data_IF_600872210650
#
_entry.id   IF_600872210650
#
_cell.length_a   1.000
_cell.length_b   1.000
_cell.length_c   1.000
_cell.angle_alpha   90.00
_cell.angle_beta   90.00
_cell.angle_gamma   90.00
#
_symmetry.space_group_name_H-M   'P 1'
#
loop_
_entity.id
_entity.type
_entity.pdbx_description
1 polymer ?
#
# COMPACT_ATOMS: atom_id res chain seq x y z
N UNK A 1 9.08 3.41 9.50
CA UNK A 1 7.88 4.41 9.47
C UNK A 1 6.67 4.01 10.29
N UNK A 2 5.86 5.21 11.37
CA UNK A 2 5.59 5.04 12.00
C UNK A 2 3.89 4.59 11.63
N UNK A 3 3.14 3.61 12.27
CA UNK A 3 1.98 2.93 11.75
C UNK A 3 1.05 4.22 11.51
N UNK A 4 0.40 4.60 10.69
CA UNK A 4 -0.50 5.30 10.55
C UNK A 4 -2.12 4.92 11.30
N UNK A 5 -2.44 5.22 12.44
CA UNK A 5 -3.39 5.42 12.76
C UNK A 5 -4.64 6.20 12.76
N UNK A 6 -5.66 5.53 13.12
CA UNK A 6 -7.09 6.57 12.05
C UNK A 6 -7.16 7.67 13.14
N UNK A 7 -6.61 8.00 14.24
CA UNK A 7 -6.27 9.46 15.40
C UNK A 7 -5.41 10.11 14.05
N UNK A 8 -4.68 9.40 13.80
CA UNK A 8 -3.08 10.33 13.23
C UNK A 8 -4.30 10.80 11.85
N UNK A 9 -4.96 9.99 11.27
CA UNK A 9 -5.79 10.03 9.75
C UNK A 9 -6.67 11.67 10.15
N UNK A 10 -7.38 11.06 11.16
CA UNK A 10 -8.86 12.33 11.40
C UNK A 10 -7.70 13.43 11.66
N UNK A 11 -6.61 13.54 12.81
CA UNK A 11 -6.17 14.73 12.92
C UNK A 11 -5.82 15.63 11.63
N UNK A 12 -5.23 14.75 10.84
CA UNK A 12 -4.66 15.06 9.19
C UNK A 12 -5.56 15.76 8.92
N UNK A 13 -6.86 15.66 8.56
CA UNK A 13 -7.84 15.89 8.20
C UNK A 13 -9.07 17.13 8.32
N UNK A 14 -8.69 16.96 10.05
CA UNK A 14 -9.06 18.22 11.00
C UNK A 14 -10.30 17.65 11.07
N UNK A 15 -10.72 16.21 11.47
CA UNK A 15 -11.79 15.57 11.68
C UNK A 15 -11.61 14.46 12.99
N UNK A 16 -12.94 13.89 13.42
CA UNK A 16 -12.47 12.86 15.04
C UNK A 16 -12.44 11.43 14.55
N UNK A 17 -11.98 10.71 15.20
CA UNK A 17 -12.19 9.07 14.80
C UNK A 17 -13.50 8.63 14.42
N UNK A 18 -14.47 9.30 15.37
CA UNK A 18 -15.78 8.71 14.95
C UNK A 18 -16.63 8.85 13.64
N UNK A 19 -16.32 10.28 13.36
CA UNK A 19 -16.80 11.06 12.06
C UNK A 19 -16.20 10.12 10.92
N UNK A 20 -14.63 10.09 10.97
CA UNK A 20 -14.08 9.23 10.02
C UNK A 20 -14.43 8.08 9.84
N UNK A 21 -14.52 7.29 10.48
CA UNK A 21 -15.02 5.78 10.84
C UNK A 21 -16.57 5.90 10.18
N UNK A 22 -17.44 6.50 10.34
CA UNK A 22 -18.73 6.66 9.53
C UNK A 22 -18.70 6.69 8.03
N UNK A 23 -18.13 8.12 8.06
CA UNK A 23 -18.08 8.58 6.94
C UNK A 23 -17.35 7.29 6.17
N UNK A 24 -16.07 6.73 6.10
CA UNK A 24 -15.36 5.30 5.55
C UNK A 24 -16.83 3.90 5.02
N UNK A 25 -17.34 4.05 6.60
CA UNK A 25 -18.55 3.10 6.20
C UNK A 25 -19.69 3.20 5.65
N UNK A 26 -19.98 4.63 5.58
CA UNK A 26 -21.49 5.44 4.76
C UNK A 26 -21.01 5.62 3.16
N UNK A 27 -19.40 6.08 2.75
CA UNK A 27 -19.56 6.42 1.63
C UNK A 27 -18.29 5.10 0.88
N UNK A 28 -17.83 4.77 1.55
CA UNK A 28 -16.54 3.77 0.67
C UNK A 28 -16.85 2.85 1.05
N UNK A 29 -17.83 2.39 1.44
CA UNK A 29 -18.45 0.97 2.38
C UNK A 29 -16.89 0.00 2.53
N UNK A 30 -16.05 1.03 3.29
CA UNK A 30 -14.82 0.42 3.91
C UNK A 30 -14.60 0.53 5.27
N UNK A 31 -13.97 -0.49 5.66
CA UNK A 31 -13.48 -0.14 7.45
C UNK A 31 -12.19 0.83 7.16
N UNK A 32 -11.45 1.44 8.68
CA UNK A 32 -10.20 2.00 8.75
C UNK A 32 -9.20 1.20 8.18
N UNK A 33 -9.28 0.11 8.74
CA UNK A 33 -8.28 -1.05 8.75
C UNK A 33 -8.60 -1.47 7.11
N UNK A 34 -8.97 -1.65 6.37
CA UNK A 34 -8.95 -1.27 4.75
C UNK A 34 -8.79 -0.57 4.10
N UNK A 35 -9.00 0.24 4.47
CA UNK A 35 -8.65 1.81 4.32
C UNK A 35 -7.13 2.06 3.94
N UNK A 36 -6.82 1.90 5.33
CA UNK A 36 -5.27 2.07 5.41
C UNK A 36 -4.25 0.61 4.75
N UNK A 37 -4.95 -0.52 4.86
CA UNK A 37 -3.69 -0.97 3.99
C UNK A 37 -4.00 -0.62 2.91
N UNK A 38 -5.18 -0.69 1.88
CA UNK A 38 -5.44 -0.13 0.69
C UNK A 38 -4.45 1.13 0.03
N UNK A 39 -4.20 2.05 1.26
CA UNK A 39 -3.21 2.82 1.03
C UNK A 39 -1.66 2.47 1.22
N UNK A 40 -1.20 1.78 1.54
CA UNK A 40 -0.03 1.27 2.37
C UNK A 40 -0.39 0.85 0.43
N UNK A 41 -0.88 -0.24 0.28
CA UNK A 41 -0.65 -1.29 -0.67
C UNK A 41 -0.33 -0.21 -2.40
N UNK A 42 -1.15 0.93 -2.54
CA UNK A 42 -1.01 2.05 -3.36
C UNK A 42 0.67 2.73 -3.26
N UNK A 43 0.51 2.92 -1.77
CA UNK A 43 2.21 3.57 -1.83
C UNK A 43 3.52 2.17 -2.01
N UNK A 44 3.31 1.23 -1.91
CA UNK A 44 3.60 0.10 -2.04
C UNK A 44 4.60 0.17 -3.75
N UNK A 45 3.30 0.27 -4.50
CA UNK A 45 3.01 0.60 -6.54
C UNK A 45 3.75 1.53 -6.17
N UNK A 46 3.68 2.97 -5.91
CA UNK A 46 4.33 3.79 -6.37
C UNK A 46 5.48 3.64 -5.83
N UNK A 47 6.36 2.62 -5.21
CA UNK A 47 7.20 2.91 -4.67
C UNK A 47 7.95 1.84 -6.05
N UNK A 48 7.28 0.61 -6.44
CA UNK A 48 7.96 0.04 -7.18
C UNK A 48 7.69 0.93 -8.26
N UNK A 49 6.80 1.24 -9.02
CA UNK A 49 7.09 1.85 -10.62
C UNK A 49 7.70 3.38 -10.46
N UNK A 50 8.55 3.56 -9.04
CA UNK A 50 9.46 4.76 -9.49
C UNK A 50 10.75 3.90 -9.61
N UNK A 51 10.70 2.57 -9.47
CA UNK A 51 12.43 1.83 -9.45
C UNK A 51 12.89 2.00 -10.52
N UNK A 52 14.77 2.34 -10.49
CA UNK A 52 15.07 2.37 -11.91
C UNK A 52 15.60 0.49 -11.78
N UNK A 53 15.99 0.58 -13.12
CA UNK A 53 16.06 -1.55 -13.70
C UNK A 53 16.89 -1.96 -13.19
N UNK A 54 17.71 -1.26 -12.37
CA UNK A 54 19.27 -1.80 -12.08
C UNK A 54 18.90 -1.79 -10.29
N UNK A 55 17.77 -1.52 -10.09
CA UNK A 55 17.70 -1.66 -8.39
C UNK A 55 17.35 -2.55 -7.74
N UNK A 56 18.26 -2.41 -6.31
CA UNK A 56 18.76 -3.86 -5.54
C UNK A 56 17.70 -3.64 -4.14
N UNK A 57 16.46 -2.92 -4.21
CA UNK A 57 15.54 -2.87 -3.30
C UNK A 57 14.94 -4.32 -3.65
N UNK A 58 14.83 -5.14 -2.20
CA UNK A 58 14.24 -5.92 -2.30
C UNK A 58 12.65 -5.82 -1.63
N UNK A 59 12.17 -7.30 -1.85
CA UNK A 59 10.44 -6.64 -1.68
C UNK A 59 10.41 -6.77 0.03
N UNK A 60 11.09 -7.12 0.58
CA UNK A 60 11.26 -6.90 2.69
C UNK A 60 11.45 -5.28 2.48
N UNK A 61 12.05 -4.92 1.81
CA UNK A 61 12.28 -3.26 1.77
C UNK A 61 11.67 -2.35 1.07
N UNK A 62 10.44 -2.99 0.02
CA UNK A 62 9.46 -2.13 -0.16
C UNK A 62 7.97 -2.47 0.76
N UNK A 63 7.97 -3.39 1.46
CA UNK A 63 7.05 -4.43 2.55
C UNK A 63 7.10 -2.87 3.54
N UNK A 64 8.23 -2.67 4.32
CA UNK A 64 8.92 -1.93 5.15
C UNK A 64 8.50 -0.17 4.98
N UNK A 65 8.91 0.34 3.54
CA UNK A 65 8.84 1.27 3.24
C UNK A 65 7.28 2.20 2.96
N UNK A 66 6.86 0.88 2.80
CA UNK A 66 5.11 1.23 2.79
C UNK A 66 3.94 1.15 3.94
N UNK A 67 5.05 0.90 5.13
CA UNK A 67 4.45 0.46 6.23
C UNK A 67 3.93 -0.76 6.50
N UNK A 68 3.92 -1.69 6.21
CA UNK A 68 3.75 -3.04 6.42
C UNK A 68 4.47 -3.26 7.91
N UNK A 69 3.73 -4.47 8.60
CA UNK A 69 4.75 -4.67 9.98
C UNK A 69 5.15 -6.09 9.55
N UNK A 70 4.44 -6.50 8.53
CA UNK A 70 5.13 -8.15 8.27
C UNK A 70 4.95 -8.03 6.60
N UNK A 71 5.92 -9.24 6.47
CA UNK A 71 5.98 -9.42 5.22
C UNK A 71 4.77 -10.42 4.32
N UNK A 72 3.76 -11.14 5.65
CA UNK A 72 3.03 -11.81 5.41
C UNK A 72 1.64 -10.90 5.03
N UNK A 73 1.94 -10.06 5.95
CA UNK A 73 0.32 -8.84 5.78
C UNK A 73 0.79 -8.51 4.79
N UNK A 74 1.71 -7.97 4.00
CA UNK A 74 1.83 -6.98 2.83
C UNK A 74 1.31 -8.16 1.80
N UNK A 75 1.92 -9.35 1.53
CA UNK A 75 1.36 -10.47 0.55
C UNK A 75 -0.20 -10.44 0.16
N UNK A 76 -0.55 -10.31 1.45
CA UNK A 76 -2.08 -10.66 1.65
C UNK A 76 -3.08 -9.88 1.45
N UNK A 77 -2.22 -8.05 1.98
CA UNK A 77 -2.93 -7.07 1.65
C UNK A 77 -2.63 -6.91 0.06
N UNK A 78 -1.68 -7.11 -0.41
CA UNK A 78 -1.02 -6.74 -1.57
C UNK A 78 -2.07 -7.17 -2.89
N UNK A 79 -2.47 -9.02 -2.40
CA UNK A 79 -3.29 -9.37 -3.58
C UNK A 79 -4.61 -9.52 -3.22
N UNK A 80 -5.18 -8.66 -1.65
CA UNK A 80 -6.15 -8.44 -2.16
C UNK A 80 -6.98 -7.69 -2.68
N UNK A 81 -5.85 -6.33 -2.95
CA UNK A 81 -5.83 -5.18 -3.58
C UNK A 81 -5.68 -5.09 -5.15
N UNK A 82 -5.06 -5.38 -5.84
CA UNK A 82 -4.67 -5.78 -6.99
C UNK A 82 -4.20 -7.10 -7.26
N UNK A 83 -4.86 -8.10 -6.93
CA UNK A 83 -5.27 -9.35 -7.89
C UNK A 83 -4.30 -10.40 -8.18
N UNK A 84 -3.01 -10.10 -7.64
CA UNK A 84 -1.77 -10.66 -7.70
C UNK A 84 -0.88 -10.25 -6.73
N UNK A 85 0.41 -11.23 -6.32
CA UNK A 85 1.67 -10.84 -5.31
C UNK A 85 2.35 -9.69 -5.89
N UNK A 86 3.23 -8.87 -4.61
CA UNK A 86 4.01 -7.90 -5.07
C UNK A 86 4.95 -8.24 -5.52
N UNK A 87 5.27 -10.26 -5.61
CA UNK A 87 6.64 -10.43 -6.42
C UNK A 87 6.56 -9.92 -7.94
N UNK A 88 5.25 -10.74 -8.32
CA UNK A 88 4.67 -10.76 -9.85
C UNK A 88 4.45 -9.38 -10.13
N UNK A 89 4.12 -8.68 -9.34
CA UNK A 89 3.46 -7.13 -9.85
C UNK A 89 5.14 -6.65 -9.95
N UNK A 90 6.26 -6.28 -9.06
CA UNK A 90 7.38 -6.10 -9.74
C UNK A 90 7.95 -6.75 -10.75
N UNK A 91 8.06 -8.31 -11.03
CA UNK A 91 8.70 -8.66 -12.05
C UNK A 91 7.95 -8.32 -13.79
N UNK A 92 6.42 -8.74 -13.35
CA UNK A 92 6.20 -7.79 -14.82
C UNK A 92 6.24 -6.29 -15.55
N UNK A 93 6.72 -5.43 -14.37
CA UNK A 93 6.87 -3.83 -13.81
C UNK A 93 8.31 -3.92 -14.91
N UNK A 94 9.59 -4.35 -14.66
CA UNK A 94 10.95 -5.01 -14.92
C UNK A 94 11.00 -5.22 -16.42
N UNK A 95 10.39 -6.67 -16.51
CA UNK A 95 9.69 -7.19 -18.03
C UNK A 95 9.28 -6.10 -19.41
N UNK A 96 8.19 -5.05 -18.97
CA UNK A 96 7.55 -4.42 -19.23
C UNK A 96 8.20 -3.49 -19.91
N UNK A 97 9.21 -2.67 -18.75
CA UNK A 97 10.03 -1.66 -19.03
C UNK A 97 11.02 -2.23 -20.51
N UNK A 98 11.92 -3.20 -20.29
CA UNK A 98 12.67 -3.77 -20.50
C UNK A 98 11.93 -4.00 -22.52
N UNK A 99 10.92 -4.80 -22.62
CA UNK A 99 10.24 -4.53 -23.67
C UNK A 99 9.96 -3.24 -24.52
N UNK A 100 9.63 -2.31 -23.51
CA UNK A 100 9.58 -0.94 -24.34
C UNK A 100 10.96 -0.63 -24.77
N UNK A 101 12.39 -0.71 -24.31
CA UNK A 101 13.32 -0.01 -24.69
C UNK A 101 13.57 -0.72 -26.66
#
# INVERSE_FOLDING_TARGET
>A
MPKLTIMDLATKIGTNKTYLSEYLNSNLNMSFHDFVNKYRVEEACRIMDALPQDSKQTIIDISNKSGFNSISSFYRQFAKFKGINPRKYLFEKMTKAEENE
#
